data_IF_785703692829
#
_entry.id   IF_785703692829
#
_cell.length_a   1.000
_cell.length_b   1.000
_cell.length_c   1.000
_cell.angle_alpha   90.00
_cell.angle_beta   90.00
_cell.angle_gamma   90.00
#
_symmetry.space_group_name_H-M   'P 1'
#
loop_
_entity.id
_entity.type
_entity.pdbx_description
1 polymer ?
#
# COMPACT_ATOMS: atom_id res chain seq x y z
N UNK A 1 -27.56 -17.03 26.41
CA UNK A 1 -26.08 -17.23 25.92
C UNK A 1 -25.59 -17.46 24.83
N UNK A 2 -25.03 -16.70 24.18
CA UNK A 2 -24.23 -17.61 22.58
C UNK A 2 -23.22 -18.09 23.72
N UNK A 3 -22.89 -19.29 22.87
CA UNK A 3 -21.62 -20.20 23.07
C UNK A 3 -20.36 -19.68 22.67
N UNK A 4 -18.94 -19.86 23.54
CA UNK A 4 -18.16 -19.73 23.00
C UNK A 4 -17.36 -19.63 21.18
N UNK A 5 -17.53 -21.13 21.16
CA UNK A 5 -17.36 -20.93 19.80
C UNK A 5 -18.13 -19.97 18.82
N UNK A 6 -19.39 -20.02 19.10
CA UNK A 6 -20.17 -18.70 18.22
C UNK A 6 -19.93 -17.89 18.49
N UNK A 7 -19.37 -17.33 19.38
CA UNK A 7 -18.96 -15.40 19.89
C UNK A 7 -17.56 -15.52 19.07
N UNK A 8 -16.44 -16.31 18.86
CA UNK A 8 -15.39 -16.36 17.85
C UNK A 8 -15.51 -16.33 16.48
N UNK A 9 -16.33 -16.99 16.53
CA UNK A 9 -16.90 -16.89 14.75
C UNK A 9 -17.58 -15.92 14.35
N UNK A 10 -18.54 -14.97 15.20
CA UNK A 10 -18.86 -14.12 15.03
C UNK A 10 -17.63 -12.64 14.40
N UNK A 11 -16.87 -13.21 16.38
CA UNK A 11 -15.69 -12.19 16.18
C UNK A 11 -14.92 -12.00 14.50
N UNK A 12 -14.55 -13.30 14.28
CA UNK A 12 -14.05 -13.59 13.12
C UNK A 12 -14.46 -12.97 11.60
N UNK A 13 -15.82 -13.18 11.87
CA UNK A 13 -16.63 -12.85 10.34
C UNK A 13 -16.70 -11.11 10.46
N UNK A 14 -16.99 -10.38 11.63
CA UNK A 14 -16.86 -8.80 11.61
C UNK A 14 -15.36 -8.51 11.68
N UNK A 15 -15.11 -9.07 12.21
CA UNK A 15 -13.18 -8.18 11.36
C UNK A 15 -13.12 -8.46 10.68
N UNK A 16 -13.38 -9.29 9.14
CA UNK A 16 -13.28 -9.68 7.88
C UNK A 16 -13.75 -8.38 7.37
N UNK A 17 -15.29 -8.44 7.74
CA UNK A 17 -16.45 -7.59 7.02
C UNK A 17 -15.29 -6.16 7.76
N UNK A 18 -14.83 -5.62 8.58
CA UNK A 18 -14.93 -4.57 9.39
C UNK A 18 -13.48 -3.94 8.49
N UNK A 19 -12.10 -4.85 8.62
CA UNK A 19 -11.18 -4.57 7.83
C UNK A 19 -11.35 -4.33 5.93
N UNK A 20 -12.32 -5.77 5.60
CA UNK A 20 -12.16 -5.35 4.12
C UNK A 20 -13.10 -4.16 4.31
N UNK A 21 -14.57 -3.35 4.75
CA UNK A 21 -14.34 -1.59 4.54
C UNK A 21 -14.20 -0.52 4.70
N UNK A 22 -12.79 -1.00 5.96
CA UNK A 22 -11.81 -0.32 6.09
C UNK A 22 -11.22 0.04 4.32
N UNK A 23 -10.71 -1.13 3.97
CA UNK A 23 -9.74 -1.18 2.40
C UNK A 23 -10.78 -0.46 1.79
N UNK A 24 -11.84 -0.81 1.05
CA UNK A 24 -12.62 -0.22 0.19
C UNK A 24 -12.71 1.18 0.68
N UNK A 25 -13.01 1.93 1.81
CA UNK A 25 -12.87 3.32 2.05
C UNK A 25 -11.92 3.62 1.56
N UNK A 26 -10.64 3.10 2.15
CA UNK A 26 -9.24 3.66 1.61
C UNK A 26 -8.61 3.44 0.29
N UNK A 27 -9.54 2.54 -0.54
CA UNK A 27 -9.04 2.43 -1.68
C UNK A 27 -7.74 1.75 -1.93
N UNK A 28 -7.29 1.17 -1.11
CA UNK A 28 -5.98 0.10 -0.68
C UNK A 28 -5.75 -1.05 -1.88
N UNK A 29 -7.16 -1.66 -1.80
CA UNK A 29 -7.21 -2.96 -2.08
C UNK A 29 -7.14 -3.88 -1.20
N UNK A 30 -8.03 -4.84 -0.65
CA UNK A 30 -8.05 -6.34 -0.48
C UNK A 30 -7.55 -7.41 -0.86
N UNK A 31 -6.92 -8.29 -0.27
CA UNK A 31 -6.42 -9.53 -0.70
C UNK A 31 -7.39 -10.29 -0.33
N UNK A 32 -7.51 -11.39 -1.49
CA UNK A 32 -8.56 -12.47 -1.18
C UNK A 32 -7.83 -13.17 -0.20
N UNK A 33 -6.70 -13.48 0.25
CA UNK A 33 -6.11 -14.48 1.00
C UNK A 33 -6.23 -13.73 1.66
N UNK A 34 -6.41 -12.78 2.59
CA UNK A 34 -6.48 -12.01 4.08
C UNK A 34 -8.08 -12.70 4.62
N UNK A 35 -8.92 -12.72 3.61
CA UNK A 35 -10.06 -13.01 3.73
C UNK A 35 -9.98 -14.72 4.25
N UNK A 36 -9.40 -15.72 3.15
CA UNK A 36 -9.25 -17.06 3.42
C UNK A 36 -8.39 -17.27 4.50
N UNK A 37 -7.30 -16.63 5.10
CA UNK A 37 -6.90 -16.82 5.99
C UNK A 37 -7.28 -16.42 7.46
N UNK A 38 -7.63 -15.38 7.51
CA UNK A 38 -8.85 -15.10 8.56
C UNK A 38 -9.89 -15.90 8.78
N UNK A 39 -10.54 -17.05 7.87
CA UNK A 39 -11.80 -17.60 8.02
C UNK A 39 -11.05 -18.74 8.52
N UNK A 40 -10.31 -19.67 8.25
CA UNK A 40 -9.42 -20.80 8.28
C UNK A 40 -9.03 -20.55 9.61
N UNK A 41 -8.09 -19.72 10.32
CA UNK A 41 -7.78 -19.26 11.35
C UNK A 41 -9.23 -19.38 12.39
N UNK A 42 -10.09 -18.38 12.20
CA UNK A 42 -11.76 -18.39 12.67
C UNK A 42 -11.95 -19.91 12.98
N UNK A 43 -12.40 -20.27 11.78
CA UNK A 43 -12.94 -21.90 11.78
C UNK A 43 -12.21 -23.03 12.75
N UNK A 44 -10.82 -22.99 12.71
CA UNK A 44 -10.07 -23.85 13.53
C UNK A 44 -9.90 -23.64 15.12
N UNK A 45 -9.65 -21.96 14.96
CA UNK A 45 -10.09 -21.78 16.59
C UNK A 45 -11.27 -22.00 17.48
N UNK A 46 -12.30 -21.65 16.76
CA UNK A 46 -13.59 -21.75 17.16
C UNK A 46 -14.02 -23.55 17.46
N UNK A 47 -13.29 -23.89 16.17
CA UNK A 47 -13.67 -25.79 16.57
C UNK A 47 -12.46 -26.08 17.35
N UNK A 48 -11.47 -25.50 17.66
CA UNK A 48 -10.42 -26.55 19.14
C UNK A 48 -11.72 -26.49 20.08
N UNK A 49 -12.09 -24.59 20.29
CA UNK A 49 -12.20 -24.47 21.65
C UNK A 49 -13.60 -25.28 21.32
N UNK A 50 -14.58 -25.38 20.68
CA UNK A 50 -15.81 -26.41 20.68
C UNK A 50 -15.41 -27.55 21.37
N UNK A 51 -13.94 -28.23 20.76
CA UNK A 51 -13.76 -29.68 20.75
C UNK A 51 -13.04 -30.05 22.29
N UNK A 52 -12.33 -29.10 22.89
CA UNK A 52 -11.54 -29.07 24.18
C UNK A 52 -11.80 -28.37 25.38
N UNK A 53 -12.46 -27.12 25.06
CA UNK A 53 -13.01 -26.64 26.04
C UNK A 53 -12.69 -25.12 26.72
N UNK A 54 -11.47 -25.41 26.13
CA UNK A 54 -10.27 -24.39 26.62
C UNK A 54 -11.12 -22.95 26.04
N UNK A 55 -11.00 -21.91 27.07
CA UNK A 55 -11.42 -20.49 27.43
C UNK A 55 -10.92 -19.85 26.76
N UNK A 56 -10.98 -19.76 25.57
CA UNK A 56 -10.39 -18.12 24.85
C UNK A 56 -11.30 -16.84 25.12
N UNK A 57 -9.80 -16.32 25.82
CA UNK A 57 -10.66 -14.81 25.66
C UNK A 57 -10.68 -14.14 24.01
N UNK A 58 -12.62 -14.12 24.13
CA UNK A 58 -12.52 -12.96 22.79
C UNK A 58 -11.39 -11.90 21.93
N UNK A 59 -11.26 -11.20 23.04
CA UNK A 59 -10.39 -10.22 23.12
C UNK A 59 -9.02 -10.36 22.70
N UNK A 60 -8.64 -11.72 22.67
CA UNK A 60 -7.32 -12.01 22.95
C UNK A 60 -6.97 -12.64 21.56
N UNK A 61 -7.88 -13.21 21.17
CA UNK A 61 -8.55 -13.91 19.34
C UNK A 61 -8.12 -13.10 18.73
N UNK A 62 -8.89 -12.01 18.67
CA UNK A 62 -8.00 -10.34 17.75
C UNK A 62 -7.07 -10.79 17.26
N UNK A 63 -5.79 -10.66 18.55
CA UNK A 63 -4.52 -10.27 18.25
C UNK A 63 -3.65 -11.42 17.57
N UNK A 64 -3.71 -12.61 17.25
CA UNK A 64 -3.04 -13.77 16.58
C UNK A 64 -3.64 -13.65 15.29
N UNK A 65 -5.39 -13.27 14.91
CA UNK A 65 -5.58 -13.32 13.34
C UNK A 65 -5.24 -12.19 12.99
N UNK A 66 -4.68 -10.69 13.78
CA UNK A 66 -4.69 -9.63 12.97
C UNK A 66 -3.09 -9.91 12.66
N UNK A 67 -2.16 -10.15 13.87
CA UNK A 67 -0.75 -10.66 13.19
C UNK A 67 -0.42 -11.66 12.40
N UNK A 68 -1.72 -12.33 11.88
CA UNK A 68 -1.37 -13.51 10.69
C UNK A 68 -1.80 -13.05 9.46
N UNK A 69 -3.16 -12.15 9.54
CA UNK A 69 -3.49 -11.94 8.23
C UNK A 69 -2.33 -10.44 8.05
N UNK A 70 -2.21 -9.91 8.88
CA UNK A 70 -1.42 -8.18 8.40
C UNK A 70 0.06 -8.46 8.68
N UNK A 71 0.67 -9.68 8.94
CA UNK A 71 1.84 -9.73 8.86
C UNK A 71 3.00 -9.13 8.19
N UNK A 72 2.76 -8.94 6.67
CA UNK A 72 3.72 -8.11 5.75
C UNK A 72 3.07 -7.25 5.77
N UNK A 73 1.83 -6.72 5.90
CA UNK A 73 1.56 -5.09 6.11
C UNK A 73 2.19 -4.08 6.88
N UNK A 74 2.12 -5.16 8.13
CA UNK A 74 2.83 -4.86 9.45
C UNK A 74 4.46 -4.18 9.09
N UNK A 75 5.26 -5.31 8.30
CA UNK A 75 6.60 -5.19 7.77
C UNK A 75 7.03 -3.74 7.48
N UNK A 76 5.76 -3.82 6.26
CA UNK A 76 5.96 -2.44 4.98
C UNK A 76 5.66 -1.43 5.74
N UNK A 77 4.83 -1.36 6.39
CA UNK A 77 4.70 0.04 7.12
C UNK A 77 6.15 0.55 8.49
N UNK A 78 6.15 -0.54 9.20
CA UNK A 78 7.49 -0.37 9.97
C UNK A 78 8.97 -0.03 8.71
N UNK A 79 8.93 -0.67 8.05
CA UNK A 79 9.91 -0.30 7.00
C UNK A 79 9.74 1.43 6.45
N UNK A 80 8.52 1.91 6.06
CA UNK A 80 8.51 2.99 5.59
C UNK A 80 8.61 3.77 6.62
N UNK A 81 8.23 4.12 7.88
CA UNK A 81 9.01 4.39 9.04
C UNK A 81 9.97 5.02 9.24
N UNK A 82 10.88 3.42 8.91
CA UNK A 82 12.30 3.62 8.77
C UNK A 82 12.74 4.58 8.24
N UNK A 83 12.23 3.67 6.55
CA UNK A 83 12.76 4.97 5.35
C UNK A 83 12.83 6.49 5.66
N UNK A 84 11.23 7.12 5.95
CA UNK A 84 11.18 8.18 6.23
C UNK A 84 12.03 8.95 7.10
N UNK A 85 12.60 7.91 8.13
CA UNK A 85 13.54 8.56 8.92
C UNK A 85 15.17 8.57 8.70
N UNK A 86 14.85 8.32 7.47
CA UNK A 86 16.65 7.96 6.64
C UNK A 86 17.73 6.76 7.12
N UNK A 87 16.72 5.60 7.63
CA UNK A 87 17.19 4.46 8.31
C UNK A 87 17.33 3.12 6.88
N UNK A 88 17.61 3.87 6.24
CA UNK A 88 17.22 2.58 4.64
C UNK A 88 18.05 1.38 5.01
N UNK A 89 19.06 1.32 5.33
CA UNK A 89 19.26 -0.22 5.94
C UNK A 89 18.45 -1.15 6.47
N UNK A 90 17.44 -0.41 7.40
CA UNK A 90 16.80 -0.98 8.46
C UNK A 90 15.76 -1.44 7.99
N UNK A 91 15.09 -0.38 6.73
CA UNK A 91 13.98 -0.47 6.05
C UNK A 91 14.10 -1.29 5.24
N UNK A 92 15.24 -2.14 4.30
CA UNK A 92 15.25 -2.81 3.52
C UNK A 92 15.72 -4.14 4.21
N UNK A 93 15.90 -4.11 5.53
CA UNK A 93 15.89 -5.54 5.94
C UNK A 93 14.21 -5.88 6.32
N UNK A 94 13.13 -5.29 6.81
CA UNK A 94 12.00 -5.18 6.95
C UNK A 94 11.37 -5.50 5.80
N UNK A 95 12.16 -5.20 4.78
CA UNK A 95 11.01 -4.91 3.48
C UNK A 95 11.36 -6.43 3.00
N UNK A 96 12.94 -6.74 3.16
CA UNK A 96 12.82 -8.41 2.75
C UNK A 96 12.77 -9.46 3.55
N UNK A 97 12.43 -9.03 5.20
CA UNK A 97 11.35 -10.14 6.08
C UNK A 97 9.90 -10.19 5.24
N UNK A 98 9.66 -8.89 5.00
CA UNK A 98 7.97 -9.42 4.61
C UNK A 98 7.90 -9.74 2.72
N UNK A 99 8.98 -9.79 2.20
CA UNK A 99 9.08 -10.60 1.11
C UNK A 99 8.85 -12.16 1.30
N UNK A 100 9.89 -12.51 2.38
CA UNK A 100 9.98 -13.58 2.72
C UNK A 100 8.71 -14.57 3.77
N UNK A 101 7.73 -13.74 3.87
CA UNK A 101 6.70 -14.28 4.64
C UNK A 101 5.56 -14.30 3.66
N UNK A 102 5.67 -14.42 1.71
CA UNK A 102 5.13 -15.21 1.22
C UNK A 102 3.71 -14.18 1.07
N UNK A 103 4.13 -12.56 0.41
CA UNK A 103 3.21 -11.86 0.57
C UNK A 103 2.19 -12.54 -0.95
N UNK A 104 0.86 -12.51 -0.80
CA UNK A 104 0.09 -12.52 -1.99
C UNK A 104 0.42 -11.22 -3.35
N UNK A 105 -0.07 -11.22 -4.21
CA UNK A 105 0.07 -10.16 -5.85
C UNK A 105 -0.02 -8.59 -5.08
N UNK A 106 -1.45 -8.38 -4.14
CA UNK A 106 -1.56 -7.21 -3.89
C UNK A 106 -0.32 -6.55 -2.61
N UNK A 107 -0.27 -7.48 -1.53
CA UNK A 107 0.81 -7.02 -0.67
C UNK A 107 2.25 -6.98 -1.55
N UNK A 108 2.22 -7.82 -2.21
CA UNK A 108 3.78 -7.92 -2.94
C UNK A 108 4.19 -6.60 -4.32
N UNK A 109 2.51 -6.17 -5.06
CA UNK A 109 2.75 -4.81 -5.59
C UNK A 109 3.11 -3.32 -4.28
N UNK A 110 1.83 -3.62 -3.17
CA UNK A 110 2.56 -2.57 -2.46
C UNK A 110 3.98 -2.38 -1.66
N UNK A 111 4.25 -3.59 -1.48
CA UNK A 111 5.59 -3.80 -0.78
C UNK A 111 7.00 -3.13 -1.87
N UNK A 112 6.51 -3.58 -3.12
CA UNK A 112 7.68 -3.03 -4.14
C UNK A 112 7.35 -1.15 -4.37
N UNK A 113 6.11 -0.80 -3.88
CA UNK A 113 5.94 0.59 -4.39
C UNK A 113 6.35 1.26 -2.95
N UNK A 114 6.75 0.93 -1.44
CA UNK A 114 7.84 1.14 -0.90
C UNK A 114 8.87 1.29 -1.00
N UNK A 115 9.38 -0.20 -1.36
CA UNK A 115 10.82 0.04 -1.92
C UNK A 115 11.05 1.08 -3.19
N UNK A 116 10.40 0.92 -3.68
CA UNK A 116 10.96 2.65 -5.15
C UNK A 116 10.67 3.46 -4.65
N UNK A 117 9.73 3.98 -3.12
CA UNK A 117 9.82 4.62 -2.80
C UNK A 117 11.10 5.45 -2.00
N UNK A 118 11.21 4.09 -1.21
CA UNK A 118 12.47 4.14 -0.54
C UNK A 118 13.77 4.70 -0.94
N UNK A 119 13.77 4.04 -2.46
CA UNK A 119 15.00 4.05 -3.44
C UNK A 119 15.39 5.12 -3.97
N UNK A 120 13.64 6.31 -4.36
CA UNK A 120 13.68 7.19 -4.81
C UNK A 120 14.01 7.99 -3.77
N UNK A 121 13.96 8.27 -2.18
CA UNK A 121 14.60 9.33 -1.18
C UNK A 121 15.89 8.52 -1.06
N UNK A 122 16.47 7.60 -1.14
CA UNK A 122 17.95 7.71 -1.20
C UNK A 122 18.61 8.36 -2.83
N UNK A 123 17.59 8.99 -3.68
CA UNK A 123 18.07 9.54 -4.67
C UNK A 123 18.55 8.10 -5.80
N UNK A 124 18.28 6.83 -5.07
CA UNK A 124 18.52 5.78 -6.26
C UNK A 124 17.54 5.85 -7.48
N UNK A 125 17.43 6.88 -8.29
CA UNK A 125 16.99 7.52 -9.34
C UNK A 125 16.25 6.37 -10.35
N UNK A 126 17.59 5.55 -11.17
CA UNK A 126 17.06 4.83 -12.09
C UNK A 126 16.74 3.69 -11.94
N UNK A 127 17.05 3.05 -9.98
CA UNK A 127 16.20 2.07 -9.58
C UNK A 127 15.27 1.84 -9.51
N UNK A 128 14.44 2.94 -8.60
CA UNK A 128 13.27 2.82 -8.25
C UNK A 128 12.30 3.80 -9.46
N UNK A 129 12.82 3.93 -10.61
CA UNK A 129 11.97 4.17 -11.75
C UNK A 129 11.48 2.29 -12.12
N UNK A 130 13.10 1.65 -12.21
CA UNK A 130 12.40 0.14 -12.64
C UNK A 130 11.68 -0.51 -11.43
N UNK A 131 11.50 -0.21 -10.63
CA UNK A 131 10.66 -1.05 -9.45
C UNK A 131 9.22 -0.34 -9.44
N UNK A 132 9.37 0.90 -10.31
CA UNK A 132 7.97 1.67 -10.74
C UNK A 132 7.17 1.25 -12.01
N UNK A 133 7.62 1.09 -12.67
CA UNK A 133 7.23 0.66 -14.05
C UNK A 133 6.80 -1.29 -13.93
N UNK A 134 7.91 -2.29 -13.40
CA UNK A 134 7.61 -2.80 -12.71
C UNK A 134 6.25 -3.34 -11.97
N UNK A 135 6.28 -2.27 -11.10
CA UNK A 135 4.85 -2.12 -10.21
C UNK A 135 3.06 -2.11 -11.49
N UNK A 136 3.88 -1.22 -11.92
CA UNK A 136 2.55 -0.44 -13.09
C UNK A 136 2.14 -1.62 -14.39
N UNK A 137 3.11 -2.21 -14.48
CA UNK A 137 2.90 -3.31 -15.78
C UNK A 137 2.47 -4.58 -14.89
N UNK A 138 2.28 -4.83 -13.63
CA UNK A 138 1.81 -5.96 -12.56
C UNK A 138 0.50 -5.36 -11.91
N UNK A 139 0.45 -4.50 -12.28
CA UNK A 139 -0.92 -3.42 -11.32
C UNK A 139 -2.31 -4.06 -12.35
N UNK A 140 -1.78 -3.80 -13.38
CA UNK A 140 -3.15 -4.07 -14.88
C UNK A 140 -4.01 -5.46 -14.34
N UNK A 141 -5.32 -4.97 -13.91
CA UNK A 141 -6.40 -5.94 -13.67
C UNK A 141 -6.74 -5.79 -12.15
N UNK A 142 -6.95 -4.55 -11.70
CA UNK A 142 -7.07 -4.16 -10.04
C UNK A 142 -6.55 -4.75 -8.83
N UNK A 143 -5.37 -5.00 -9.24
CA UNK A 143 -4.76 -5.97 -8.39
C UNK A 143 -4.47 -4.88 -6.99
N UNK A 144 -3.91 -4.00 -7.40
CA UNK A 144 -3.23 -2.97 -7.23
C UNK A 144 -4.64 -1.85 -6.72
N UNK A 145 -4.63 -1.63 -5.15
CA UNK A 145 -5.44 -0.01 -5.31
C UNK A 145 -5.24 1.22 -5.77
N UNK A 146 -6.10 1.88 -6.09
CA UNK A 146 -5.98 2.89 -6.78
C UNK A 146 -5.35 4.07 -5.88
N UNK A 147 -4.90 4.02 -4.53
CA UNK A 147 -4.33 4.77 -3.60
C UNK A 147 -2.69 4.65 -4.37
N UNK A 148 -2.45 3.25 -3.97
CA UNK A 148 -0.77 2.78 -3.92
C UNK A 148 -0.42 3.05 -6.05
N UNK A 149 -1.41 2.76 -6.94
CA UNK A 149 -1.32 2.91 -7.96
C UNK A 149 -1.08 5.00 -8.78
N UNK A 150 -1.97 5.74 -7.80
CA UNK A 150 -1.56 6.70 -8.22
C UNK A 150 -0.31 7.63 -7.34
N UNK A 151 -0.19 6.78 -5.86
CA UNK A 151 1.43 7.05 -5.35
C UNK A 151 2.11 6.96 -6.49
N UNK A 152 2.41 5.52 -6.79
CA UNK A 152 3.26 4.52 -8.25
C UNK A 152 3.67 6.09 -9.23
N UNK A 153 2.60 6.34 -9.61
CA UNK A 153 2.88 7.61 -11.21
C UNK A 153 3.06 8.93 -10.66
N UNK A 154 2.80 9.10 -9.22
CA UNK A 154 3.33 10.38 -8.54
C UNK A 154 5.02 10.38 -7.87
N UNK A 155 5.01 9.30 -7.04
CA UNK A 155 6.97 9.32 -7.07
C UNK A 155 7.93 9.18 -8.52
N UNK A 156 7.23 8.14 -9.84
CA UNK A 156 7.61 8.06 -10.60
C UNK A 156 7.94 9.19 -11.48
N UNK A 157 6.78 10.15 -10.92
CA UNK A 157 7.06 11.65 -11.83
C UNK A 157 7.97 12.69 -10.98
N UNK A 158 8.20 12.59 -9.67
CA UNK A 158 9.31 13.50 -8.83
C UNK A 158 10.57 12.44 -9.16
N UNK A 159 10.68 11.22 -9.61
CA UNK A 159 11.74 10.63 -10.07
C UNK A 159 12.40 11.27 -11.25
N UNK A 160 11.43 11.07 -12.60
CA UNK A 160 11.58 12.14 -13.85
C UNK A 160 12.40 13.41 -13.54
N UNK A 161 11.42 14.19 -12.69
CA UNK A 161 11.65 15.49 -12.33
C UNK A 161 13.34 15.60 -11.83
N UNK A 162 13.75 14.72 -11.08
CA UNK A 162 14.82 14.93 -10.37
C UNK A 162 15.90 14.45 -11.72
N UNK A 163 15.59 13.60 -12.58
CA UNK A 163 16.50 13.56 -13.52
C UNK A 163 16.30 14.39 -14.76
N UNK A 164 15.69 15.69 -14.38
CA UNK A 164 15.85 16.45 -15.97
C UNK A 164 14.50 15.81 -16.99
N UNK A 165 13.98 15.01 -16.85
CA UNK A 165 13.31 14.09 -17.61
C UNK A 165 11.96 15.20 -17.73
N UNK A 166 11.81 16.48 -18.29
CA UNK A 166 10.44 17.13 -17.68
C UNK A 166 9.43 16.29 -18.70
N UNK A 167 9.19 15.76 -19.59
CA UNK A 167 8.05 15.33 -20.34
C UNK A 167 7.86 14.11 -19.87
N UNK A 168 8.99 13.33 -19.19
CA UNK A 168 8.34 11.77 -18.93
C UNK A 168 7.82 12.25 -17.58
N UNK A 169 8.06 12.85 -16.89
CA UNK A 169 7.45 13.85 -15.52
C UNK A 169 5.94 13.99 -15.74
N UNK A 170 5.78 14.78 -16.96
CA UNK A 170 4.67 15.52 -16.95
C UNK A 170 3.72 14.09 -17.20
N UNK A 171 3.71 13.09 -18.13
CA UNK A 171 3.43 12.04 -18.48
C UNK A 171 2.76 11.23 -17.19
N UNK A 172 3.64 10.95 -16.43
CA UNK A 172 3.33 10.45 -15.06
C UNK A 172 2.78 11.15 -14.25
N UNK A 173 2.34 12.51 -14.16
CA UNK A 173 1.69 13.67 -13.01
C UNK A 173 0.38 13.63 -14.19
N UNK A 174 -0.12 13.76 -15.04
CA UNK A 174 -1.02 13.16 -15.30
C UNK A 174 -1.79 12.26 -15.60
N UNK A 175 -1.27 11.04 -15.17
CA UNK A 175 -1.67 9.82 -15.15
C UNK A 175 -1.80 9.44 -13.64
N UNK A 176 -1.87 10.48 -12.67
CA UNK A 176 -2.02 10.59 -11.13
C UNK A 176 -3.26 11.22 -11.36
N UNK A 177 -3.44 11.98 -11.97
CA UNK A 177 -4.97 13.21 -12.42
C UNK A 177 -5.86 12.13 -12.81
N UNK A 178 -5.15 11.35 -13.98
CA UNK A 178 -6.96 10.62 -14.62
C UNK A 178 -6.97 9.20 -13.31
N UNK A 179 -5.90 8.59 -12.46
CA UNK A 179 -6.03 7.36 -11.72
C UNK A 179 -6.81 8.02 -10.33
N UNK A 180 -6.83 8.89 -10.08
CA UNK A 180 -7.68 9.27 -9.04
C UNK A 180 -7.88 10.83 -8.57
N UNK A 181 -8.37 11.43 -9.32
CA UNK A 181 -8.75 13.24 -9.28
C UNK A 181 -8.87 13.28 -7.95
N UNK A 182 -9.54 13.15 -7.30
CA UNK A 182 -9.64 14.01 -6.28
C UNK A 182 -8.86 13.68 -4.73
N UNK A 183 -7.44 12.76 -5.18
CA UNK A 183 -6.53 12.72 -4.46
C UNK A 183 -5.89 13.73 -4.11
N UNK A 184 -4.92 13.63 -3.08
CA UNK A 184 -3.70 14.65 -2.76
C UNK A 184 -2.95 14.19 -3.43
N UNK A 185 -1.98 12.84 -3.85
CA UNK A 185 -1.18 12.89 -5.21
C UNK A 185 -1.40 13.67 -6.33
N UNK A 186 -2.77 13.30 -6.71
CA UNK A 186 -3.51 14.95 -7.55
C UNK A 186 -3.29 16.17 -7.78
N UNK A 187 -3.61 16.26 -6.44
CA UNK A 187 -3.74 17.93 -6.39
C UNK A 187 -1.68 18.39 -6.21
N UNK A 188 -1.15 17.56 -5.55
CA UNK A 188 0.50 17.93 -5.78
C UNK A 188 1.05 17.75 -7.51
N UNK A 189 0.46 16.57 -7.90
CA UNK A 189 0.64 16.19 -9.34
C UNK A 189 0.42 17.54 -10.68
N UNK A 190 -0.47 18.20 -9.97
CA UNK A 190 -1.24 19.82 -10.73
C UNK A 190 -0.13 20.84 -10.60
N UNK A 191 0.30 21.01 -9.23
CA UNK A 191 0.94 21.92 -8.75
C UNK A 191 2.41 21.81 -9.00
N UNK A 192 3.10 20.62 -9.67
CA UNK A 192 4.25 20.16 -10.35
C UNK A 192 4.42 20.22 -11.96
N UNK A 193 2.83 19.94 -12.56
CA UNK A 193 2.69 20.13 -13.87
C UNK A 193 2.57 21.25 -14.45
N UNK A 194 1.37 22.65 -13.52
CA UNK A 194 1.86 23.96 -13.99
C UNK A 194 3.21 25.01 -13.53
N UNK A 195 3.94 23.99 -12.66
CA UNK A 195 5.67 24.33 -12.57
C UNK A 195 6.34 23.99 -13.75
N UNK A 196 6.44 23.15 -14.05
CA UNK A 196 7.01 22.65 -14.97
C UNK A 196 6.41 23.33 -16.30
N UNK A 197 5.01 23.52 -16.75
CA UNK A 197 4.65 24.39 -18.02
C UNK A 197 5.62 25.85 -17.97
N UNK A 198 5.30 26.63 -16.49
CA UNK A 198 6.12 27.89 -16.28
C UNK A 198 7.47 27.72 -16.44
N UNK A 199 8.38 26.83 -16.34
CA UNK A 199 9.17 26.52 -16.54
C UNK A 199 9.75 26.36 -18.11
N UNK A 200 9.20 26.05 -18.87
CA UNK A 200 9.00 26.08 -20.78
C UNK A 200 8.69 27.08 -20.84
N UNK A 201 7.67 27.59 -20.58
CA UNK A 201 7.03 28.91 -21.47
C UNK A 201 6.34 29.93 -20.06
N UNK A 202 7.95 31.21 -20.44
CA UNK A 202 7.71 31.89 -18.92
C UNK A 202 7.28 33.37 -19.68
N UNK A 203 6.24 33.45 -20.96
CA UNK A 203 5.51 34.55 -21.48
C UNK A 203 4.58 34.64 -20.93
N UNK A 204 3.58 33.24 -20.12
CA UNK A 204 2.34 33.69 -19.69
C UNK A 204 2.23 34.04 -18.34
N UNK A 205 3.32 34.20 -17.99
CA UNK A 205 3.85 34.75 -16.26
C UNK A 205 3.31 35.96 -16.00
N UNK A 206 3.24 36.61 -17.27
CA UNK A 206 3.51 38.36 -17.42
C UNK A 206 1.81 39.16 -17.26
N UNK A 207 0.96 38.25 -17.85
CA UNK A 207 -0.47 38.88 -18.11
C UNK A 207 -1.61 38.12 -16.99
N UNK A 208 -1.09 38.35 -15.85
CA UNK A 208 -2.10 37.57 -14.91
C UNK A 208 -1.59 38.90 -13.36
N UNK A 209 -0.10 39.68 -13.84
CA UNK A 209 -0.24 40.97 -12.54
C UNK A 209 -0.42 42.50 -12.81
#
# INVERSE_FOLDING_TARGET
MLSLPVILLLEGFSYIVLFGAVSLLKREGLSRRFAVEALIFTLVVSGLTALTGIQTHPVLFLVPIYLLTMRVRILVDLGTIFARRGQFELADKLYHLAERLWPDTTNRLILKVNQGTSLLQQKKLDESIEVFNDVLNHANHGRLGVKYEAATHYNMGVAYLRKNMDARASIAFNAVVDTWPASEYARRAEVALERNRRKHNPSTSKEDS
#
